data_IF_335464278051
#
_entry.id   IF_335464278051
#
_cell.length_a   1.000
_cell.length_b   1.000
_cell.length_c   1.000
_cell.angle_alpha   90.00
_cell.angle_beta   90.00
_cell.angle_gamma   90.00
#
_symmetry.space_group_name_H-M   'P 1'
#
loop_
_entity.id
_entity.type
_entity.pdbx_description
1 polymer ?
#
# COMPACT_ATOMS: atom_id res chain seq x y z
N UNK A 1 -37.04 -38.31 3.89
CA UNK A 1 -36.42 -37.91 3.11
C UNK A 1 -36.34 -36.09 2.23
N UNK A 2 -35.73 -35.46 3.16
CA UNK A 2 -35.60 -34.24 2.85
C UNK A 2 -34.48 -33.76 1.98
N UNK A 3 -34.75 -32.93 1.00
CA UNK A 3 -34.01 -32.39 0.32
C UNK A 3 -32.68 -31.87 0.39
N UNK A 4 -31.69 -31.79 0.18
CA UNK A 4 -30.49 -31.09 0.79
C UNK A 4 -30.17 -30.15 -0.03
N UNK A 5 -30.89 -29.51 -1.33
CA UNK A 5 -30.56 -28.76 -2.29
C UNK A 5 -31.59 -27.72 -2.20
N UNK A 6 -31.35 -26.72 -0.87
CA UNK A 6 -31.75 -25.34 -1.14
C UNK A 6 -30.43 -24.39 -0.66
N UNK A 7 -29.62 -23.94 -0.96
CA UNK A 7 -28.53 -22.97 -0.44
C UNK A 7 -29.54 -21.56 -0.45
N UNK A 8 -29.41 -21.50 1.02
CA UNK A 8 -29.88 -19.96 1.16
C UNK A 8 -29.08 -18.49 0.22
N UNK A 9 -29.69 -18.39 -0.41
CA UNK A 9 -29.04 -17.28 -1.39
C UNK A 9 -28.26 -16.38 0.21
N UNK A 10 -27.23 -16.39 -0.70
CA UNK A 10 -26.29 -15.38 0.37
C UNK A 10 -26.53 -13.80 0.59
N UNK A 11 -26.66 -13.15 1.77
CA UNK A 11 -27.28 -12.11 2.13
C UNK A 11 -26.50 -10.73 0.98
N UNK A 12 -26.94 -10.27 0.38
CA UNK A 12 -26.15 -9.43 -0.52
C UNK A 12 -26.13 -8.14 -0.09
N UNK A 13 -25.40 -6.90 -0.38
CA UNK A 13 -25.31 -6.00 0.47
C UNK A 13 -24.98 -5.30 -1.24
N UNK A 14 -26.34 -3.56 -1.23
CA UNK A 14 -26.45 -3.46 -2.54
C UNK A 14 -25.22 -1.73 -2.14
N UNK A 15 -24.70 -1.53 -3.17
CA UNK A 15 -24.11 0.37 -2.96
C UNK A 15 -23.95 0.22 -4.59
N UNK A 16 -23.53 2.06 -4.56
CA UNK A 16 -23.44 2.69 -6.02
C UNK A 16 -21.63 2.65 -5.74
N UNK A 17 -20.72 2.20 -6.57
CA UNK A 17 -19.50 2.28 -6.58
C UNK A 17 -19.19 2.85 -8.20
N UNK A 18 -18.66 4.23 -7.67
CA UNK A 18 -18.01 4.99 -9.16
C UNK A 18 -19.01 5.16 -10.46
N UNK A 19 -20.22 5.29 -9.79
CA UNK A 19 -21.46 5.82 -10.33
C UNK A 19 -22.39 4.57 -10.88
N UNK A 20 -21.55 3.02 -10.53
CA UNK A 20 -22.34 1.79 -11.06
C UNK A 20 -22.82 1.24 -9.72
N UNK A 21 -24.46 0.81 -9.69
CA UNK A 21 -25.32 0.41 -8.39
C UNK A 21 -24.58 -1.11 -9.02
N UNK A 22 -24.11 -1.80 -7.92
CA UNK A 22 -23.35 -3.19 -7.22
C UNK A 22 -24.22 -3.89 -6.49
N UNK A 23 -24.24 -5.39 -6.18
CA UNK A 23 -24.62 -5.73 -5.41
C UNK A 23 -23.45 -6.82 -4.71
N UNK A 24 -22.61 -6.87 -3.49
CA UNK A 24 -21.69 -7.59 -2.89
C UNK A 24 -22.04 -9.06 -1.44
N UNK A 25 -21.87 -9.57 -1.88
CA UNK A 25 -22.00 -10.88 -0.71
C UNK A 25 -21.28 -9.77 0.69
N UNK A 26 -22.39 -10.31 1.73
CA UNK A 26 -22.74 -10.09 3.21
C UNK A 26 -21.54 -10.98 3.64
N UNK A 27 -20.53 -11.46 3.79
CA UNK A 27 -19.57 -12.29 4.28
C UNK A 27 -18.97 -11.47 5.44
N UNK A 28 -19.56 -10.15 5.65
CA UNK A 28 -19.06 -9.96 7.55
C UNK A 28 -17.91 -8.91 7.11
N UNK A 29 -17.33 -8.82 6.05
CA UNK A 29 -15.96 -8.13 5.86
C UNK A 29 -15.88 -6.57 5.68
N UNK A 30 -15.03 -6.11 5.03
CA UNK A 30 -14.65 -4.44 4.96
C UNK A 30 -14.87 -4.17 3.65
N UNK A 31 -14.77 -3.10 3.61
CA UNK A 31 -15.51 -2.35 2.66
C UNK A 31 -14.04 -2.57 1.12
N UNK A 32 -13.26 -2.64 1.91
CA UNK A 32 -11.91 -2.62 1.16
C UNK A 32 -11.57 -4.04 0.62
N UNK A 33 -12.43 -4.86 1.29
CA UNK A 33 -12.23 -6.53 0.64
C UNK A 33 -13.53 -6.91 -0.53
N UNK A 34 -14.65 -5.73 -0.54
CA UNK A 34 -15.66 -5.72 -1.32
C UNK A 34 -15.11 -5.22 -2.45
N UNK A 35 -14.44 -4.10 -2.85
CA UNK A 35 -14.05 -3.33 -3.32
C UNK A 35 -12.74 -3.93 -4.38
N UNK A 36 -11.74 -4.59 -4.14
CA UNK A 36 -11.01 -5.01 -4.52
C UNK A 36 -11.30 -6.78 -5.10
N UNK A 37 -11.55 -7.58 -3.66
CA UNK A 37 -11.66 -8.97 -3.75
C UNK A 37 -12.98 -9.67 -4.82
N UNK A 38 -14.49 -8.83 -4.37
CA UNK A 38 -15.64 -9.00 -4.91
C UNK A 38 -15.91 -8.08 -6.26
N UNK A 39 -15.11 -6.95 -6.68
CA UNK A 39 -15.14 -6.03 -7.21
C UNK A 39 -13.74 -5.37 -8.52
N UNK A 40 -12.58 -6.43 -8.16
CA UNK A 40 -11.89 -5.96 -8.53
C UNK A 40 -11.03 -5.17 -9.21
N UNK A 41 -11.57 -3.68 -7.97
CA UNK A 41 -11.09 -2.34 -8.14
C UNK A 41 -9.70 -2.41 -7.07
N UNK A 42 -8.75 -2.51 -8.42
CA UNK A 42 -7.69 -2.66 -7.32
C UNK A 42 -6.99 -1.34 -7.25
N UNK A 43 -7.42 -0.18 -7.87
CA UNK A 43 -7.08 1.58 -7.67
C UNK A 43 -6.95 1.84 -6.30
N UNK A 44 -7.59 0.75 -5.44
CA UNK A 44 -7.67 0.95 -3.63
C UNK A 44 -6.96 0.42 -3.14
N UNK A 45 -5.83 1.27 -2.45
CA UNK A 45 -4.66 0.04 -2.12
C UNK A 45 -4.41 -0.68 -0.94
N UNK A 46 -4.13 -1.66 -0.59
CA UNK A 46 -3.90 -2.75 0.68
C UNK A 46 -2.68 -2.55 1.18
N UNK A 47 -2.39 -1.12 2.33
CA UNK A 47 -0.72 -1.36 2.52
C UNK A 47 -1.11 -2.22 3.85
N UNK A 48 -1.96 -1.75 4.95
CA UNK A 48 -2.30 -2.34 6.62
C UNK A 48 -3.50 -2.86 6.80
N UNK A 49 -3.59 -3.22 5.85
CA UNK A 49 -5.02 -3.87 6.00
C UNK A 49 -4.88 -4.70 7.05
N UNK A 50 -5.47 -5.12 8.29
CA UNK A 50 -7.14 -4.08 8.33
C UNK A 50 -6.89 -3.03 9.75
N UNK A 51 -5.26 -2.98 9.63
CA UNK A 51 -5.13 -1.92 10.85
C UNK A 51 -5.58 -0.56 10.92
N UNK A 52 -5.70 -0.01 9.23
CA UNK A 52 -6.71 1.53 9.23
C UNK A 52 -5.25 2.36 9.47
N UNK A 53 -4.07 2.55 9.34
CA UNK A 53 -2.98 3.11 9.69
C UNK A 53 -2.70 4.25 8.67
N UNK A 54 -2.51 3.34 7.28
CA UNK A 54 -1.57 4.53 6.49
C UNK A 54 -2.50 4.89 5.60
N UNK A 55 -3.93 4.70 5.57
CA UNK A 55 -4.45 5.89 4.48
C UNK A 55 -4.18 5.49 3.06
N UNK A 56 -3.31 4.26 2.50
CA UNK A 56 -3.51 3.97 1.25
C UNK A 56 -4.84 3.57 0.83
N UNK A 57 -5.88 2.79 1.44
CA UNK A 57 -7.34 2.29 1.42
C UNK A 57 -8.23 3.07 0.97
N UNK A 58 -7.89 4.94 1.26
CA UNK A 58 -8.66 5.51 1.05
C UNK A 58 -10.16 6.00 -0.08
N UNK A 59 -11.20 5.54 0.29
CA UNK A 59 -12.35 5.85 -0.70
C UNK A 59 -13.24 7.20 -0.09
N UNK A 60 -14.51 7.79 -1.27
CA UNK A 60 -14.95 8.76 -0.94
C UNK A 60 -16.40 8.02 -0.67
N UNK A 61 -17.08 7.99 0.67
CA UNK A 61 -18.48 7.42 0.76
C UNK A 61 -19.46 8.78 1.07
N UNK A 62 -20.11 8.75 0.51
CA UNK A 62 -20.79 9.97 0.15
C UNK A 62 -20.10 11.41 -0.12
N UNK A 63 -19.11 11.62 -0.90
CA UNK A 63 -18.48 12.47 -0.96
C UNK A 63 -17.14 13.02 0.26
N UNK A 64 -16.96 12.25 1.18
CA UNK A 64 -16.40 12.47 2.07
C UNK A 64 -15.26 11.21 2.19
N UNK A 65 -14.40 11.06 2.67
CA UNK A 65 -12.60 10.78 2.52
C UNK A 65 -12.89 9.28 3.92
N UNK A 66 -12.74 8.14 3.72
CA UNK A 66 -12.88 6.91 4.37
C UNK A 66 -11.87 6.03 4.38
N UNK A 67 -11.27 5.64 5.31
CA UNK A 67 -10.59 4.42 5.18
C UNK A 67 -11.03 3.01 5.38
N UNK A 68 -11.14 2.32 3.89
CA UNK A 68 -12.20 1.28 3.52
C UNK A 68 -11.77 0.38 4.39
N UNK A 69 -10.36 -0.21 4.54
CA UNK A 69 -9.97 -1.65 5.25
C UNK A 69 -10.87 -1.80 6.97
N UNK A 70 -11.32 -0.58 7.19
CA UNK A 70 -11.82 -0.60 8.94
C UNK A 70 -12.81 -0.16 8.58
N UNK A 71 -13.84 -0.16 7.62
CA UNK A 71 -14.75 0.21 7.36
C UNK A 71 -16.00 -0.71 6.97
N UNK A 72 -16.33 -1.43 8.04
CA UNK A 72 -17.57 -2.73 7.57
C UNK A 72 -18.45 -2.13 6.38
N UNK A 73 -18.26 -3.66 5.48
CA UNK A 73 -19.24 -3.97 4.24
C UNK A 73 -21.03 -3.05 4.33
N UNK A 74 -21.07 -3.45 5.77
CA UNK A 74 -22.67 -3.22 6.23
C UNK A 74 -23.51 -1.52 6.69
N UNK A 75 -21.53 -0.89 6.80
CA UNK A 75 -22.23 0.38 7.04
C UNK A 75 -22.32 1.18 5.78
N UNK A 76 -22.22 0.85 4.70
CA UNK A 76 -22.06 1.44 3.75
C UNK A 76 -22.97 1.33 2.75
N UNK A 77 -23.98 0.12 2.92
CA UNK A 77 -25.50 -0.33 2.15
C UNK A 77 -26.45 0.87 1.99
N UNK A 78 -26.67 0.73 0.72
CA UNK A 78 -27.24 2.01 0.38
C UNK A 78 -26.43 3.31 -0.34
N UNK A 79 -25.50 3.10 0.16
CA UNK A 79 -24.50 4.49 -0.20
C UNK A 79 -23.63 4.77 -1.59
N UNK A 80 -23.06 5.99 -1.61
CA UNK A 80 -22.42 5.70 -2.78
C UNK A 80 -20.77 5.88 -1.93
N UNK A 81 -20.34 5.07 -3.05
CA UNK A 81 -18.85 5.02 -2.75
C UNK A 81 -18.08 5.68 -4.12
N UNK A 82 -17.08 6.25 -3.83
CA UNK A 82 -16.41 6.80 -5.14
C UNK A 82 -14.55 6.40 -4.90
N UNK A 83 -14.28 5.67 -5.59
CA UNK A 83 -12.56 5.15 -5.75
C UNK A 83 -11.62 6.34 -6.61
N UNK A 84 -10.65 5.88 -6.96
CA UNK A 84 -9.72 7.12 -7.85
C UNK A 84 -9.93 6.90 -8.64
N UNK A 85 -10.41 5.35 -10.10
CA UNK A 85 -11.08 5.74 -10.84
C UNK A 85 -12.40 5.92 -11.46
N UNK A 86 -13.00 6.05 -10.13
CA UNK A 86 -14.65 6.54 -10.42
C UNK A 86 -14.55 8.63 -9.90
N UNK A 87 -13.70 9.22 -10.28
CA UNK A 87 -12.98 10.23 -9.78
C UNK A 87 -13.44 10.70 -11.47
N UNK A 88 -13.80 12.27 -11.64
CA UNK A 88 -14.23 13.03 -13.11
C UNK A 88 -12.73 12.78 -13.82
N UNK A 89 -12.64 12.09 -15.22
CA UNK A 89 -11.27 12.15 -15.86
C UNK A 89 -10.63 13.20 -16.00
N UNK A 90 -10.90 14.56 -15.95
CA UNK A 90 -10.41 15.79 -15.60
C UNK A 90 -9.77 15.82 -14.42
N UNK A 91 -10.22 15.37 -13.17
CA UNK A 91 -9.82 15.64 -11.95
C UNK A 91 -8.54 14.62 -12.22
N UNK A 92 -8.70 13.64 -12.35
CA UNK A 92 -7.65 12.35 -12.58
C UNK A 92 -6.09 12.61 -13.22
N UNK A 93 -6.98 13.41 -14.21
CA UNK A 93 -5.37 13.72 -15.31
C UNK A 93 -4.89 15.25 -14.47
N UNK A 94 -5.93 16.10 -13.94
CA UNK A 94 -5.23 17.02 -13.34
C UNK A 94 -4.08 16.56 -11.92
N UNK A 95 -4.91 15.73 -11.22
CA UNK A 95 -3.92 15.05 -10.63
C UNK A 95 -2.89 14.55 -10.52
N UNK A 96 -2.90 13.13 -11.63
CA UNK A 96 -1.75 12.55 -12.01
C UNK A 96 -1.18 13.89 -13.04
N UNK A 97 -0.64 14.65 -13.37
CA UNK A 97 -0.01 15.51 -13.99
C UNK A 97 1.20 15.80 -12.56
N UNK A 98 0.18 16.86 -11.70
CA UNK A 98 0.71 17.77 -10.50
C UNK A 98 1.37 16.97 -9.88
N UNK A 99 1.13 15.56 -9.58
CA UNK A 99 2.12 14.81 -8.98
C UNK A 99 3.52 14.62 -9.38
N UNK A 100 3.33 14.10 -10.42
CA UNK A 100 4.07 13.78 -11.78
C UNK A 100 5.48 15.07 -12.22
N UNK A 101 4.51 16.23 -11.92
CA UNK A 101 5.47 17.62 -12.23
C UNK A 101 6.22 17.82 -11.28
N UNK A 102 5.35 17.78 -10.08
CA UNK A 102 5.60 18.49 -8.77
C UNK A 102 7.11 16.82 -8.11
N UNK A 103 6.23 15.78 -8.31
CA UNK A 103 7.63 14.57 -7.54
C UNK A 103 6.53 14.06 -6.22
N UNK A 104 5.67 14.44 -6.31
CA UNK A 104 4.71 13.86 -5.31
C UNK A 104 4.16 12.57 -5.25
N UNK A 105 4.60 11.58 -7.01
CA UNK A 105 4.61 10.45 -6.88
C UNK A 105 6.08 10.02 -7.24
N UNK A 106 6.40 8.96 -6.13
CA UNK A 106 7.63 8.28 -6.26
C UNK A 106 7.33 6.72 -6.92
N UNK A 107 6.59 5.60 -5.62
CA UNK A 107 6.73 4.47 -5.93
C UNK A 107 4.96 4.61 -6.30
N UNK A 108 3.90 5.38 -5.87
CA UNK A 108 3.05 5.51 -6.27
C UNK A 108 1.35 4.69 -5.77
N UNK A 109 2.27 4.02 -4.83
CA UNK A 109 1.56 3.09 -3.92
C UNK A 109 0.52 3.65 -3.12
N UNK A 110 1.18 4.88 -1.74
CA UNK A 110 0.07 5.72 -1.31
C UNK A 110 -1.15 7.18 -2.14
N UNK A 111 -0.51 7.04 -3.19
CA UNK A 111 -1.06 8.52 -4.10
C UNK A 111 -2.37 8.18 -4.57
N UNK A 112 -2.93 7.27 -4.89
CA UNK A 112 -4.70 7.00 -5.03
C UNK A 112 -5.52 7.64 -3.76
N UNK A 113 -4.85 6.78 -2.51
CA UNK A 113 -5.58 7.68 -1.05
C UNK A 113 -5.73 8.46 -0.89
N UNK A 114 -4.34 9.44 -1.08
CA UNK A 114 -4.12 10.63 -1.05
C UNK A 114 -4.73 11.61 -2.31
N UNK A 115 -4.61 11.36 -2.83
CA UNK A 115 -5.79 11.88 -3.85
C UNK A 115 -7.24 12.17 -3.28
N UNK A 116 -7.81 11.12 -2.78
CA UNK A 116 -9.21 10.93 -2.29
C UNK A 116 -9.40 11.74 -1.51
N UNK A 117 -8.49 12.00 -0.40
CA UNK A 117 -8.23 12.76 0.61
C UNK A 117 -8.37 14.30 0.42
N UNK A 118 -7.19 14.19 -0.64
CA UNK A 118 -7.12 16.01 -0.88
C UNK A 118 -8.42 15.87 -1.45
N UNK A 119 -8.78 15.75 -2.32
CA UNK A 119 -10.25 15.60 -3.12
C UNK A 119 -11.60 15.84 -1.91
N UNK A 120 -11.78 15.42 -1.18
CA UNK A 120 -12.23 15.73 0.41
C UNK A 120 -12.00 17.49 0.73
N UNK A 121 -11.06 17.32 0.62
CA UNK A 121 -10.61 18.77 1.15
C UNK A 121 -10.71 19.98 -0.12
N UNK A 122 -10.79 19.70 -0.82
CA UNK A 122 -11.02 20.82 -2.24
C UNK A 122 -12.46 20.82 -2.45
N UNK A 123 -13.72 19.27 -1.92
CA UNK A 123 -14.52 19.39 -2.20
C UNK A 123 -15.56 20.53 -0.99
N UNK A 124 -14.33 21.03 0.09
CA UNK A 124 -15.34 21.51 0.95
C UNK A 124 -14.66 23.37 0.40
N UNK A 125 -14.26 23.52 0.10
CA UNK A 125 -13.53 24.97 -0.20
C UNK A 125 -12.50 25.01 -0.04
N UNK A 126 -11.58 24.30 0.32
CA UNK A 126 -10.29 24.81 1.09
C UNK A 126 -9.67 25.78 0.37
N UNK A 127 -8.96 26.46 0.37
CA UNK A 127 -7.84 27.37 -0.66
C UNK A 127 -6.35 26.80 -0.77
N UNK A 128 -5.63 26.69 -2.04
CA UNK A 128 -4.76 26.59 -2.61
C UNK A 128 -3.18 26.74 -0.94
N UNK A 129 -3.61 28.04 -0.69
CA UNK A 129 -2.68 28.80 0.44
C UNK A 129 -3.26 28.26 2.09
N UNK A 130 -3.95 27.67 1.94
CA UNK A 130 -4.31 27.05 3.17
C UNK A 130 -3.03 25.49 3.34
N UNK A 131 -1.89 25.68 3.73
CA UNK A 131 -1.68 24.55 4.16
C UNK A 131 -1.35 23.82 5.13
N UNK A 132 -2.20 24.54 6.15
CA UNK A 132 -2.39 23.85 7.79
C UNK A 132 -3.47 23.07 7.68
N UNK A 133 -4.58 23.41 6.77
CA UNK A 133 -6.01 22.32 6.17
C UNK A 133 -4.99 21.31 5.33
N UNK A 134 -3.92 21.17 4.49
CA UNK A 134 -3.76 19.93 4.00
C UNK A 134 -2.67 19.45 4.70
N UNK A 135 -2.36 19.84 5.75
CA UNK A 135 -0.86 19.05 6.65
C UNK A 135 -1.47 18.27 7.25
N UNK A 136 -3.19 18.70 7.84
CA UNK A 136 -4.06 17.95 9.16
C UNK A 136 -4.61 17.01 8.05
N UNK A 137 -5.27 17.19 7.20
CA UNK A 137 -5.74 16.09 6.70
C UNK A 137 -4.87 14.96 6.13
N UNK A 138 -3.52 15.11 5.76
CA UNK A 138 -2.60 14.21 4.87
C UNK A 138 -2.48 13.42 6.61
N UNK A 139 -1.92 13.87 7.86
CA UNK A 139 -1.96 13.43 9.12
C UNK A 139 -2.69 11.88 9.45
N UNK A 140 -3.59 11.95 8.78
CA UNK A 140 -3.83 9.98 8.64
C UNK A 140 -3.93 9.37 7.43
N UNK A 141 -2.34 9.54 6.54
CA UNK A 141 -1.92 9.18 5.70
C UNK A 141 -0.58 8.60 5.82
N UNK A 142 0.22 7.61 5.60
CA UNK A 142 1.40 7.75 5.39
C UNK A 142 1.67 7.91 3.89
N UNK A 143 3.24 8.29 3.93
CA UNK A 143 3.94 8.35 2.45
C UNK A 143 5.53 8.14 3.16
N UNK A 144 5.99 6.88 2.33
CA UNK A 144 7.75 6.60 3.21
C UNK A 144 8.66 7.11 1.81
N UNK A 145 8.31 7.92 0.77
CA UNK A 145 9.33 8.50 -0.06
C UNK A 145 9.68 9.75 -0.08
N UNK A 146 8.14 10.47 -0.04
CA UNK A 146 8.22 11.84 -1.26
C UNK A 146 8.84 13.31 0.53
N UNK A 147 8.94 12.40 1.66
CA UNK A 147 8.82 13.72 2.92
C UNK A 147 7.86 14.39 2.92
N UNK A 148 6.71 14.43 1.87
CA UNK A 148 5.28 15.06 2.10
C UNK A 148 5.26 16.53 1.37
N UNK A 149 6.53 17.90 0.81
CA UNK A 149 6.40 18.73 0.89
C UNK A 149 6.20 18.66 -0.88
N UNK A 150 6.25 17.56 -1.77
CA UNK A 150 6.22 17.39 -2.91
C UNK A 150 4.62 16.96 -3.35
N UNK A 151 4.03 16.79 -2.12
CA UNK A 151 2.45 16.41 -2.21
C UNK A 151 1.75 17.86 -2.04
N UNK A 152 2.40 18.50 -1.12
CA UNK A 152 2.03 19.96 -1.02
C UNK A 152 1.87 20.92 -2.29
N UNK A 153 2.99 20.68 -2.76
CA UNK A 153 3.37 21.28 -4.22
C UNK A 153 2.71 20.98 -5.25
N UNK A 154 1.90 19.52 -5.26
CA UNK A 154 1.16 19.03 -6.11
C UNK A 154 -0.58 19.80 -5.80
N UNK A 155 -0.96 19.96 -4.45
CA UNK A 155 -2.18 20.39 -4.04
C UNK A 155 -2.03 21.94 -4.52
N UNK A 156 -1.00 22.68 -4.34
CA UNK A 156 -0.90 24.24 -4.27
C UNK A 156 -1.26 24.10 -6.28
N UNK A 157 -0.53 23.33 -7.32
CA UNK A 157 -0.86 23.35 -8.48
C UNK A 157 -2.73 22.69 -8.91
N UNK A 158 -3.32 22.05 -8.22
CA UNK A 158 -4.63 21.73 -8.34
C UNK A 158 -5.73 22.75 -8.04
N UNK A 159 -5.22 23.14 -6.80
CA UNK A 159 -6.00 24.20 -6.12
C UNK A 159 -5.76 25.99 -6.08
N UNK A 160 -4.98 26.24 -6.41
CA UNK A 160 -4.29 27.52 -6.82
C UNK A 160 -4.66 28.10 -7.30
N UNK A 161 -4.56 29.77 -7.77
CA UNK A 161 -4.71 30.70 -8.22
C UNK A 161 -3.64 31.09 -9.47
N UNK A 162 -2.37 30.54 -8.79
CA UNK A 162 -1.58 30.38 -9.78
C UNK A 162 -1.63 29.58 -10.53
N UNK A 163 -1.34 29.31 -11.62
CA UNK A 163 -1.24 28.34 -12.55
C UNK A 163 0.67 29.05 -12.38
N UNK A 164 1.41 28.24 -11.04
CA UNK A 164 2.84 28.46 -11.59
C UNK A 164 3.36 27.56 -12.55
N UNK A 165 4.00 28.31 -13.65
CA UNK A 165 4.39 28.08 -15.04
C UNK A 165 5.13 26.89 -14.68
N UNK A 166 5.19 25.86 -15.30
CA UNK A 166 6.03 24.67 -15.34
C UNK A 166 7.16 25.07 -15.24
N UNK A 167 8.17 25.71 -14.21
CA UNK A 167 9.44 25.66 -13.81
C UNK A 167 9.70 25.22 -13.40
N UNK A 168 9.48 23.74 -13.30
CA UNK A 168 9.87 22.21 -13.27
C UNK A 168 10.29 22.19 -14.91
N UNK A 169 11.50 21.76 -15.32
CA UNK A 169 11.66 21.48 -16.78
C UNK A 169 10.75 19.85 -17.24
N UNK A 170 10.45 19.97 -18.36
CA UNK A 170 9.60 18.68 -18.38
C UNK A 170 10.59 17.81 -18.56
N UNK A 171 9.89 16.90 -17.51
CA UNK A 171 10.52 15.51 -16.43
C UNK A 171 10.76 14.38 -17.70
N UNK A 172 12.15 14.14 -18.44
CA UNK A 172 12.10 13.07 -19.62
C UNK A 172 11.99 11.62 -18.41
N UNK A 173 10.71 11.29 -18.10
CA UNK A 173 9.64 10.33 -17.42
C UNK A 173 10.52 8.95 -17.86
N UNK A 174 10.99 8.50 -19.12
CA UNK A 174 11.70 7.52 -19.45
C UNK A 174 13.85 7.58 -18.87
N UNK A 175 13.75 8.94 -18.85
CA UNK A 175 15.19 8.14 -17.97
C UNK A 175 14.63 8.20 -16.79
N UNK A 176 13.70 9.11 -15.98
CA UNK A 176 13.80 8.48 -14.91
C UNK A 176 12.85 7.23 -14.53
N UNK A 177 12.38 6.15 -15.81
CA UNK A 177 11.74 4.86 -15.58
C UNK A 177 13.43 3.87 -15.55
N UNK A 178 14.05 4.47 -16.53
CA UNK A 178 15.30 3.47 -16.59
C UNK A 178 16.08 3.77 -15.58
N UNK A 179 16.06 5.11 -14.76
CA UNK A 179 17.11 5.31 -13.31
C UNK A 179 16.51 4.35 -12.60
N UNK A 180 14.82 3.70 -12.66
CA UNK A 180 14.55 3.87 -11.51
C UNK A 180 14.66 2.12 -12.20
N UNK A 181 14.46 1.57 -12.65
CA UNK A 181 15.12 0.27 -13.11
C UNK A 181 16.29 -0.13 -12.89
N UNK A 182 17.51 0.57 -12.93
CA UNK A 182 18.87 0.31 -12.91
C UNK A 182 18.43 0.25 -11.22
N UNK A 183 18.61 0.96 -10.22
CA UNK A 183 18.32 1.12 -9.33
C UNK A 183 17.91 0.02 -8.63
N UNK A 184 15.88 -0.19 -9.04
CA UNK A 184 15.45 -1.11 -8.48
C UNK A 184 15.68 -2.81 -9.06
N UNK A 185 16.36 -2.58 -9.95
CA UNK A 185 16.82 -4.23 -10.91
C UNK A 185 15.59 -5.04 -11.08
N UNK A 186 14.54 -4.10 -11.27
CA UNK A 186 13.40 -4.71 -12.23
C UNK A 186 12.85 -3.53 -12.71
N UNK A 187 11.72 -3.99 -13.80
CA UNK A 187 11.31 -2.80 -14.62
C UNK A 187 10.43 -2.05 -13.49
N UNK A 188 10.54 -0.84 -13.93
CA UNK A 188 9.82 0.45 -13.26
C UNK A 188 9.25 1.68 -14.19
N UNK A 189 8.06 1.54 -13.53
CA UNK A 189 7.55 3.30 -14.53
C UNK A 189 6.97 4.27 -13.41
N UNK A 190 7.26 5.14 -14.13
CA UNK A 190 7.07 6.84 -13.32
C UNK A 190 6.14 7.31 -15.27
N UNK A 191 5.12 8.07 -14.31
CA UNK A 191 3.96 8.77 -15.57
C UNK A 191 2.98 9.02 -14.10
N UNK A 192 1.65 9.77 -14.44
CA UNK A 192 0.37 10.45 -14.04
C UNK A 192 0.02 8.63 -13.49
N UNK A 193 -0.22 7.98 -14.64
CA UNK A 193 -0.70 6.21 -14.00
C UNK A 193 -0.52 5.80 -12.94
N UNK A 194 0.90 5.98 -12.93
CA UNK A 194 1.69 5.73 -11.48
C UNK A 194 1.07 6.56 -10.15
N UNK A 195 0.80 7.75 -10.26
CA UNK A 195 0.32 8.70 -9.39
C UNK A 195 -1.49 7.92 -9.22
N UNK A 196 -2.07 7.50 -10.43
CA UNK A 196 -3.61 7.27 -10.07
C UNK A 196 -3.82 5.86 -9.58
N UNK A 197 -2.51 5.12 -9.77
CA UNK A 197 -2.03 3.78 -8.56
C UNK A 197 -2.34 2.51 -9.69
N UNK A 198 -2.25 3.18 -10.73
CA UNK A 198 -2.18 2.08 -12.07
C UNK A 198 -0.10 1.88 -12.38
N UNK A 199 0.52 1.34 -11.71
CA UNK A 199 2.03 1.48 -11.49
C UNK A 199 2.57 0.00 -11.50
N UNK A 200 1.46 -0.77 -11.55
CA UNK A 200 1.59 -2.52 -12.04
C UNK A 200 2.28 -3.04 -10.49
N UNK A 201 1.91 -2.94 -9.19
CA UNK A 201 2.26 -3.66 -8.27
C UNK A 201 1.98 -4.87 -8.13
N UNK A 202 2.08 -5.66 -7.57
CA UNK A 202 2.09 -6.85 -8.06
C UNK A 202 1.00 -7.68 -7.72
N UNK A 203 0.94 -7.38 -6.22
CA UNK A 203 -1.02 -7.63 -5.64
C UNK A 203 -1.96 -7.36 -7.32
N UNK A 204 -2.04 -6.43 -7.13
CA UNK A 204 -2.64 -5.54 -8.68
C UNK A 204 -2.91 -6.14 -9.84
N UNK A 205 -1.55 -7.28 -10.22
CA UNK A 205 -1.40 -7.05 -11.01
C UNK A 205 -1.84 -9.22 -11.49
N UNK A 206 -2.20 -9.73 -10.46
CA UNK A 206 -2.80 -10.69 -10.35
C UNK A 206 -3.96 -11.27 -10.84
N UNK A 207 -4.09 -12.32 -11.87
CA UNK A 207 -5.27 -12.93 -12.49
C UNK A 207 -6.89 -12.49 -11.49
N UNK A 208 -7.78 -12.10 -12.07
CA UNK A 208 -9.25 -11.65 -11.12
C UNK A 208 -9.12 -12.92 -10.50
N UNK A 209 -9.19 -14.86 -10.69
CA UNK A 209 -9.52 -15.69 -10.32
C UNK A 209 -8.50 -16.30 -9.41
N UNK A 210 -7.18 -15.45 -9.48
CA UNK A 210 -6.39 -16.42 -8.66
C UNK A 210 -6.98 -16.51 -7.11
N UNK A 211 -6.11 -17.61 -6.02
CA UNK A 211 -6.63 -18.01 -5.05
C UNK A 211 -5.90 -16.79 -4.10
N UNK A 212 -6.05 -16.48 -2.88
CA UNK A 212 -5.04 -15.77 -1.85
C UNK A 212 -4.84 -16.44 -0.85
N UNK A 213 -3.04 -16.56 -0.93
CA UNK A 213 -2.84 -17.16 -0.09
C UNK A 213 -2.09 -16.00 1.23
N UNK A 214 -2.16 -16.45 2.16
CA UNK A 214 -1.64 -15.63 3.85
C UNK A 214 -0.77 -16.62 4.73
N UNK A 215 0.03 -15.76 4.88
CA UNK A 215 0.56 -16.56 6.05
C UNK A 215 0.11 -17.00 7.53
N UNK A 216 0.16 -17.74 8.00
CA UNK A 216 -0.75 -18.51 8.98
C UNK A 216 0.57 -18.16 10.53
N UNK A 217 0.23 -18.03 11.47
CA UNK A 217 1.10 -18.31 13.17
C UNK A 217 1.97 -19.08 13.13
N UNK A 218 1.60 -20.39 12.98
CA UNK A 218 2.64 -21.52 12.71
C UNK A 218 3.94 -21.87 11.79
N UNK A 219 3.22 -20.31 10.53
CA UNK A 219 4.03 -20.43 9.09
C UNK A 219 4.08 -21.52 8.01
N UNK A 220 2.69 -22.03 8.26
CA UNK A 220 2.14 -22.79 7.48
C UNK A 220 1.06 -21.57 6.15
N UNK A 221 0.67 -21.84 4.97
CA UNK A 221 0.03 -20.93 3.89
C UNK A 221 -1.36 -21.09 4.42
N UNK A 222 -2.44 -20.47 4.40
CA UNK A 222 -3.84 -20.62 4.16
C UNK A 222 -4.40 -19.87 3.21
N UNK A 223 -5.21 -20.68 2.06
CA UNK A 223 -6.10 -20.05 1.42
C UNK A 223 -7.20 -19.64 1.38
N UNK A 224 -7.88 -18.86 0.23
CA UNK A 224 -8.91 -18.32 0.28
C UNK A 224 -9.55 -17.73 -1.01
N UNK A 225 -10.96 -17.60 -1.60
CA UNK A 225 -10.94 -16.61 -2.78
C UNK A 225 -11.03 -15.39 -2.48
N UNK A 226 -10.82 -15.08 -0.85
CA UNK A 226 -10.74 -13.58 -1.12
C UNK A 226 -9.59 -13.44 0.30
N UNK A 227 -8.74 -12.07 0.09
CA UNK A 227 -8.35 -12.36 1.65
C UNK A 227 -8.74 -12.40 2.73
N UNK A 228 -10.06 -11.67 3.10
CA UNK A 228 -10.67 -12.20 4.70
C UNK A 228 -10.57 -13.83 4.85
N UNK A 229 -11.32 -14.63 3.54
CA UNK A 229 -11.43 -16.28 3.62
C UNK A 229 -9.95 -16.60 4.42
N UNK A 230 -8.79 -15.98 3.57
CA UNK A 230 -7.77 -16.58 3.94
C UNK A 230 -6.89 -16.02 5.15
N UNK A 231 -7.19 -15.42 5.41
CA UNK A 231 -7.05 -14.27 6.86
C UNK A 231 -7.90 -15.17 8.00
N UNK A 232 -9.09 -15.23 7.69
CA UNK A 232 -9.66 -16.59 8.71
C UNK A 232 -9.31 -17.54 8.54
N UNK A 233 -8.81 -18.11 7.64
CA UNK A 233 -8.35 -19.71 7.49
C UNK A 233 -6.94 -19.98 8.34
N UNK A 234 -6.22 -18.83 8.06
CA UNK A 234 -5.01 -18.70 8.92
C UNK A 234 -5.05 -18.84 10.56
N UNK A 235 -6.03 -18.02 10.88
CA UNK A 235 -6.13 -17.91 12.49
C UNK A 235 -5.59 -16.85 13.01
N UNK A 236 -4.91 -15.99 12.19
CA UNK A 236 -3.51 -15.03 12.31
C UNK A 236 -4.17 -13.80 12.85
N UNK A 237 -4.36 -13.80 14.28
CA UNK A 237 -4.87 -11.99 14.69
C UNK A 237 -4.10 -10.96 14.17
N UNK A 238 -3.78 -9.97 13.27
CA UNK A 238 -2.37 -9.20 13.32
C UNK A 238 -2.53 -8.01 14.77
N UNK A 239 -1.47 -7.83 15.09
CA UNK A 239 -0.92 -6.44 15.82
C UNK A 239 -1.37 -5.58 15.54
N UNK A 240 -1.61 -4.64 16.20
CA UNK A 240 -2.02 -3.19 15.83
C UNK A 240 -1.47 -2.12 16.97
N UNK A 241 -0.49 -2.80 17.25
CA UNK A 241 0.72 -1.42 18.10
C UNK A 241 1.50 -2.51 19.01
N UNK A 242 2.85 -2.20 19.13
CA UNK A 242 3.69 -2.63 20.44
C UNK A 242 3.90 -1.60 20.97
N UNK A 243 3.88 -1.41 22.41
CA UNK A 243 4.10 -1.07 23.69
C UNK A 243 5.56 -0.50 24.37
N UNK A 244 6.12 -1.52 23.41
CA UNK A 244 7.88 -1.92 23.42
C UNK A 244 8.63 -1.09 23.34
N UNK A 245 9.49 -0.23 24.59
CA UNK A 245 10.50 0.87 24.19
C UNK A 245 11.39 -0.22 23.12
N UNK A 246 11.72 0.64 22.14
CA UNK A 246 12.82 -0.30 20.87
C UNK A 246 14.16 0.16 21.95
N UNK A 247 14.94 -1.23 22.62
CA UNK A 247 15.81 -1.00 23.20
C UNK A 247 17.26 -1.50 22.21
N UNK A 248 18.36 -0.75 21.96
CA UNK A 248 19.47 -1.12 20.90
C UNK A 248 19.78 -2.75 21.46
N UNK A 249 20.11 -3.58 20.43
CA UNK A 249 20.30 -4.72 21.14
C UNK A 249 22.09 -5.00 21.54
N UNK A 250 23.21 -4.02 20.70
CA UNK A 250 24.06 -4.08 20.63
C UNK A 250 24.74 -3.34 22.17
N UNK A 251 25.53 -4.14 22.63
CA UNK A 251 26.55 -3.13 23.69
C UNK A 251 27.29 -2.67 22.78
N UNK A 252 27.90 -1.55 24.16
CA UNK A 252 29.28 -0.69 23.66
C UNK A 252 29.74 -1.34 23.57
N UNK A 253 31.18 -1.53 22.64
CA UNK A 253 31.99 -1.96 22.52
C UNK A 253 33.02 -1.63 24.19
N UNK A 254 34.03 -2.30 24.92
CA UNK A 254 34.77 -2.32 25.36
C UNK A 254 36.17 -1.05 25.60
N UNK A 255 36.17 0.01 26.41
CA UNK A 255 36.95 1.12 26.60
C UNK A 255 36.81 1.96 27.04
N UNK A 256 37.27 3.22 26.94
CA UNK A 256 37.34 4.62 27.79
C UNK A 256 37.05 5.68 26.11
N UNK A 257 35.91 5.72 26.26
CA UNK A 257 34.98 6.20 25.57
C UNK A 257 34.71 7.92 25.66
N UNK A 258 34.71 8.58 24.56
CA UNK A 258 34.65 10.31 24.84
C UNK A 258 33.07 10.35 24.73
N UNK A 259 32.68 9.45 23.52
CA UNK A 259 31.11 9.70 23.22
C UNK A 259 31.03 8.21 22.62
N UNK A 260 29.52 7.80 22.98
CA UNK A 260 29.12 6.33 22.70
C UNK A 260 27.48 6.64 21.67
N UNK A 261 27.53 5.49 21.07
CA UNK A 261 26.14 5.71 19.84
C UNK A 261 25.95 4.04 19.70
N UNK A 262 24.47 4.09 20.00
CA UNK A 262 23.91 2.88 19.78
C UNK A 262 22.75 2.92 18.89
N UNK A 263 22.48 1.79 17.92
CA UNK A 263 21.32 2.18 17.24
C UNK A 263 20.32 0.85 17.13
N UNK A 264 18.97 1.05 17.20
CA UNK A 264 17.92 -0.08 16.87
C UNK A 264 18.10 -1.02 15.49
N UNK A 265 17.45 -2.12 15.52
CA UNK A 265 17.01 -2.85 14.55
C UNK A 265 16.02 -1.53 13.22
N UNK A 266 16.02 -1.35 12.25
CA UNK A 266 15.59 -0.08 11.55
C UNK A 266 14.82 -0.90 10.44
N UNK A 267 13.28 -0.79 10.50
CA UNK A 267 12.04 -1.21 9.55
C UNK A 267 12.23 -0.41 8.56
N UNK A 268 12.07 -0.70 7.40
CA UNK A 268 12.21 0.03 5.82
C UNK A 268 10.83 1.02 5.71
N UNK A 269 9.66 0.56 6.18
CA UNK A 269 8.66 1.04 6.53
C UNK A 269 7.80 1.15 4.97
N UNK A 270 8.31 0.45 3.95
CA UNK A 270 7.27 0.68 2.85
C UNK A 270 6.05 0.40 2.80
N UNK A 271 5.16 0.86 1.82
CA UNK A 271 3.97 0.88 2.38
C UNK A 271 3.19 -0.30 1.67
N UNK A 272 3.12 -1.00 0.56
CA UNK A 272 3.46 -1.97 -0.09
C UNK A 272 3.92 -3.45 0.37
N UNK A 273 3.00 -3.86 1.08
CA UNK A 273 3.71 -5.33 1.32
C UNK A 273 4.26 -6.43 0.91
N UNK A 274 5.06 -7.09 1.33
CA UNK A 274 5.60 -8.04 -0.35
C UNK A 274 4.23 -8.46 -0.23
N UNK A 275 4.30 -9.26 -1.81
CA UNK A 275 3.23 -9.72 -2.14
C UNK A 275 3.62 -9.88 -4.25
N UNK A 276 3.30 -11.25 -4.45
CA UNK A 276 3.79 -11.54 -5.80
C UNK A 276 2.46 -12.88 -6.11
N UNK A 277 2.03 -13.78 -7.34
CA UNK A 277 1.30 -14.32 -7.59
C UNK A 277 2.20 -15.16 -8.79
N UNK A 278 1.67 -16.51 -9.26
CA UNK A 278 2.13 -17.30 -10.01
C UNK A 278 1.10 -18.14 -10.43
N UNK A 279 0.87 -18.97 -11.90
CA UNK A 279 -0.05 -19.15 -12.71
C UNK A 279 0.54 -20.71 -12.24
N UNK A 280 -0.11 -21.86 -12.49
CA UNK A 280 0.55 -23.32 -12.27
C UNK A 280 1.31 -23.38 -13.86
N UNK A 281 2.34 -23.74 -13.53
CA UNK A 281 3.56 -24.58 -14.39
C UNK A 281 4.31 -23.02 -14.82
N UNK A 282 3.97 -21.79 -14.43
CA UNK A 282 4.49 -20.51 -14.78
C UNK A 282 5.98 -19.93 -13.91
N UNK A 283 5.85 -18.64 -14.16
CA UNK A 283 7.08 -17.84 -13.55
C UNK A 283 6.61 -16.86 -12.33
N UNK A 284 6.91 -16.57 -11.35
CA UNK A 284 6.00 -15.72 -10.57
C UNK A 284 6.65 -14.25 -11.25
N UNK A 285 5.29 -13.44 -10.72
CA UNK A 285 5.72 -12.32 -11.06
C UNK A 285 6.83 -11.42 -9.75
N UNK A 286 7.43 -10.89 -10.21
CA UNK A 286 8.08 -9.90 -9.29
C UNK A 286 7.74 -9.36 -8.24
N UNK A 287 8.09 -9.33 -6.85
CA UNK A 287 7.78 -9.25 -5.92
C UNK A 287 8.83 -6.97 -6.04
N UNK A 288 9.46 -6.67 -6.97
CA UNK A 288 9.99 -5.79 -7.22
C UNK A 288 9.29 -4.82 -7.73
N UNK A 289 8.36 -4.84 -7.89
CA UNK A 289 7.29 -3.39 -8.69
C UNK A 289 7.33 -2.29 -8.38
N UNK A 290 6.60 -1.56 -8.73
CA UNK A 290 7.02 0.09 -8.67
C UNK A 290 6.85 0.43 -6.82
N UNK A 291 6.23 -0.45 -5.97
CA UNK A 291 6.08 -0.28 -4.54
C UNK A 291 6.88 0.19 -3.46
N UNK A 292 8.30 0.78 -4.03
CA UNK A 292 9.10 1.19 -3.03
C UNK A 292 9.93 -0.21 -2.26
N UNK A 293 10.96 -0.24 -2.36
CA UNK A 293 11.49 -1.75 -1.21
C UNK A 293 12.37 -1.10 -0.20
N UNK A 294 13.60 0.29 -0.37
CA UNK A 294 13.89 0.84 0.70
C UNK A 294 15.34 -0.11 0.90
N UNK A 295 15.65 -1.14 -0.23
CA UNK A 295 16.85 -2.26 0.09
C UNK A 295 16.28 -3.72 0.78
N UNK A 296 15.18 -3.91 1.09
CA UNK A 296 14.34 -4.65 1.92
C UNK A 296 13.09 -5.98 1.44
N UNK A 297 13.80 -5.59 -0.09
CA UNK A 297 12.60 -6.83 -0.96
C UNK A 297 13.83 -7.53 -1.15
N UNK A 298 14.02 -8.71 -1.32
CA UNK A 298 14.94 -9.24 -1.76
C UNK A 298 13.98 -9.80 -2.84
N UNK A 299 14.68 -10.46 -4.01
CA UNK A 299 13.99 -10.74 -5.20
C UNK A 299 13.67 -12.39 -4.62
N UNK A 300 12.45 -12.88 -5.04
CA UNK A 300 12.62 -14.36 -5.46
C UNK A 300 11.49 -15.09 -3.31
N UNK A 301 11.97 -14.46 -2.74
CA UNK A 301 11.72 -14.82 -1.55
C UNK A 301 9.70 -15.55 -1.09
N UNK A 302 9.25 -15.01 -2.00
CA UNK A 302 7.73 -15.38 -2.14
C UNK A 302 7.21 -16.20 -3.55
N UNK A 303 8.32 -15.90 -4.80
CA UNK A 303 8.17 -16.46 -5.55
C UNK A 303 7.70 -17.95 -5.96
N UNK A 304 8.67 -18.90 -5.12
CA UNK A 304 8.62 -19.71 -4.78
C UNK A 304 7.27 -20.78 -3.96
N UNK A 305 6.94 -20.09 -3.02
CA UNK A 305 6.12 -19.89 -2.52
C UNK A 305 4.25 -20.00 -2.99
N UNK A 306 4.63 -19.14 -4.19
CA UNK A 306 3.18 -18.83 -5.41
C UNK A 306 3.52 -19.55 -6.02
N UNK A 307 4.68 -20.50 -6.70
CA UNK A 307 4.45 -21.61 -7.58
C UNK A 307 4.12 -22.60 -7.60
N UNK A 308 4.39 -22.77 -6.17
CA UNK A 308 4.13 -24.14 -5.31
C UNK A 308 2.69 -24.18 -5.18
N UNK A 309 1.97 -23.25 -4.85
CA UNK A 309 0.92 -23.26 -4.06
C UNK A 309 -0.66 -23.61 -5.58
N UNK A 310 0.24 -22.71 -6.87
CA UNK A 310 -0.40 -22.40 -7.60
C UNK A 310 -0.68 -23.97 -8.49
N UNK A 311 0.47 -24.86 -8.28
CA UNK A 311 0.84 -25.83 -8.87
C UNK A 311 -0.16 -26.92 -8.18
N UNK A 312 0.05 -27.09 -6.88
CA UNK A 312 -0.97 -27.62 -5.94
C UNK A 312 -1.93 -27.58 -6.22
N UNK A 313 -2.93 -26.22 -6.61
CA UNK A 313 -4.40 -25.68 -6.60
C UNK A 313 -4.99 -26.05 -8.27
N UNK A 314 -4.05 -26.25 -8.94
CA UNK A 314 -4.21 -26.01 -10.54
C UNK A 314 -4.75 -24.50 -10.94
N UNK A 315 -4.36 -23.52 -10.21
CA UNK A 315 -4.79 -22.23 -10.24
C UNK A 315 -3.87 -21.10 -9.60
N UNK A 316 -4.02 -19.66 -10.20
CA UNK A 316 -3.52 -18.76 -10.10
C UNK A 316 -3.36 -18.63 -8.26
N UNK A 317 -2.00 -18.32 -7.87
CA UNK A 317 -2.21 -17.75 -6.57
C UNK A 317 -1.45 -16.94 -6.29
N UNK A 318 -2.25 -15.50 -5.59
CA UNK A 318 -1.39 -14.71 -5.32
C UNK A 318 -0.88 -14.93 -3.59
N UNK A 319 0.21 -14.37 -3.35
CA UNK A 319 0.85 -14.62 -2.04
C UNK A 319 1.04 -13.03 -1.57
N UNK A 320 0.76 -13.41 -0.29
CA UNK A 320 0.71 -12.21 -0.04
C UNK A 320 1.40 -11.91 1.88
N UNK A 321 2.22 -11.17 2.35
CA UNK A 321 2.43 -10.97 3.66
C UNK A 321 1.93 -9.55 4.03
N UNK A 322 1.37 -9.56 5.64
CA UNK A 322 0.99 -8.91 6.19
C UNK A 322 1.44 -8.11 6.49
N UNK A 323 1.56 -6.51 6.91
CA UNK A 323 2.22 -5.55 7.63
C UNK A 323 3.24 -6.28 8.88
N UNK A 324 2.42 -7.08 9.74
CA UNK A 324 2.91 -7.96 10.82
C UNK A 324 4.29 -8.92 10.03
N UNK A 325 3.91 -9.35 8.72
CA UNK A 325 4.98 -10.29 8.23
C UNK A 325 6.13 -9.78 7.67
N UNK A 326 5.91 -8.60 7.15
CA UNK A 326 7.08 -7.22 6.59
C UNK A 326 7.93 -6.97 7.85
N UNK A 327 6.70 -6.85 8.76
CA UNK A 327 7.57 -6.18 10.16
C UNK A 327 8.89 -7.40 10.67
N UNK A 328 8.31 -8.53 10.79
CA UNK A 328 9.02 -9.51 11.42
C UNK A 328 9.91 -10.51 10.74
N UNK A 329 9.38 -10.66 9.49
CA UNK A 329 10.74 -11.61 8.78
C UNK A 329 11.13 -10.74 7.54
N UNK A 330 10.65 -10.13 7.20
CA UNK A 330 11.57 -8.87 5.96
C UNK A 330 12.88 -8.22 6.93
N UNK A 331 13.86 -8.10 5.70
CA UNK A 331 14.61 -7.42 6.20
C UNK A 331 15.01 -6.33 6.93
N UNK A 332 16.24 -6.01 7.82
CA UNK A 332 15.90 -4.69 8.84
C UNK A 332 17.56 -4.16 8.17
N UNK A 333 17.67 -2.81 8.49
CA UNK A 333 19.25 -2.37 9.07
C UNK A 333 19.62 -3.09 9.70
N UNK A 334 20.79 -3.52 10.13
CA UNK A 334 21.37 -4.26 11.47
C UNK A 334 21.52 -2.90 12.50
N UNK A 335 21.24 -3.41 13.77
CA UNK A 335 21.94 -2.10 14.41
C UNK A 335 23.64 -1.96 14.46
N UNK A 336 23.83 -0.99 15.14
CA UNK A 336 25.47 -0.54 15.17
C UNK A 336 25.44 -0.26 16.69
N UNK A 337 26.78 -0.32 16.81
CA UNK A 337 27.19 0.35 18.43
C UNK A 337 28.72 1.01 18.00
N UNK A 338 28.76 2.06 18.71
CA UNK A 338 30.34 2.52 18.47
C UNK A 338 30.89 3.28 19.99
N UNK A 339 31.79 3.16 19.94
CA UNK A 339 32.74 4.60 21.13
C UNK A 339 33.74 5.20 20.20
N UNK A 340 33.66 6.45 20.48
CA UNK A 340 34.55 7.22 19.82
C UNK A 340 35.19 8.37 20.64
N UNK A 341 36.61 7.96 20.73
CA UNK A 341 37.32 9.24 21.21
C UNK A 341 37.67 10.96 20.80
N UNK A 342 37.89 11.82 21.49
CA UNK A 342 37.92 13.11 20.96
C UNK A 342 39.01 13.40 19.77
N UNK A 343 39.89 12.73 19.47
CA UNK A 343 40.63 12.15 18.78
C UNK A 343 40.19 11.75 17.37
N UNK A 344 39.04 11.29 17.49
CA UNK A 344 38.20 11.30 16.03
C UNK A 344 38.49 9.35 16.14
N UNK A 345 39.56 9.11 16.91
CA UNK A 345 39.54 7.24 16.91
C UNK A 345 38.28 6.64 17.40
N UNK A 346 38.04 5.53 16.88
CA UNK A 346 36.76 4.54 17.98
C UNK A 346 36.88 3.31 17.15
N UNK A 347 36.14 2.37 17.70
CA UNK A 347 35.52 1.36 17.49
C UNK A 347 33.98 0.97 16.98
N UNK A 348 33.66 0.19 15.72
CA UNK A 348 32.00 0.67 15.49
C UNK A 348 31.98 -1.52 15.51
N UNK A 349 30.99 -2.07 15.92
CA UNK A 349 30.43 -2.65 15.95
C UNK A 349 28.73 -3.28 15.44
#
# INVERSE_FOLDING_TARGET
MSDPSTAVPAATIALVVDGVAVEVPDAGGSLLGALRDHLGLRGVKDGCSPQGQCGCCTVLVDGAPRVSCVTPLRRVAGRTVTTIDGLAPADQAEWGDALCASGGSQCGFCTPGIVLRLEGLRAKGTRGDDHAAVDRALQAHLCRCTGWQTIVEAWDRVVGDDPAPSALPERDLDAAARRAEIEGRAPQQVGSSVALGHGGFADDTAPEDALVAVRAADGSWALGETLEEARHAAGKVQGRRTTVDPVPPLAVPEGEWDATLRTSWVEPGYLETDATWCEPGGEPATSLANGGAFGAKPADHLGEVARRLADEHGRAVRVRWSREDVVRLGPKRPPVAAGVRADGSGVLV
#
